data_IF_263738530902
#
_entry.id   IF_263738530902
#
_cell.length_a   1.000
_cell.length_b   1.000
_cell.length_c   1.000
_cell.angle_alpha   90.00
_cell.angle_beta   90.00
_cell.angle_gamma   90.00
#
_symmetry.space_group_name_H-M   'P 1'
#
loop_
_entity.id
_entity.type
_entity.pdbx_description
1 polymer ?
#
# COMPACT_ATOMS: atom_id res chain seq x y z
N UNK A 1 9.31 20.77 16.41
CA UNK A 1 9.29 19.98 15.40
C UNK A 1 9.07 18.71 16.09
N UNK A 2 7.76 18.15 15.91
CA UNK A 2 7.42 16.93 16.74
C UNK A 2 8.37 15.64 15.80
N UNK A 3 9.37 15.09 16.35
CA UNK A 3 10.23 14.01 15.81
C UNK A 3 9.60 13.05 15.57
N UNK A 4 8.59 12.41 16.16
CA UNK A 4 7.40 11.63 16.37
C UNK A 4 6.78 11.86 15.00
N UNK A 5 6.36 12.68 14.48
CA UNK A 5 5.43 12.71 13.47
C UNK A 5 6.12 12.82 11.98
N UNK A 6 7.62 13.15 11.52
CA UNK A 6 8.72 12.85 11.04
C UNK A 6 9.10 11.49 10.85
N UNK A 7 9.59 10.67 12.19
CA UNK A 7 10.08 9.53 11.91
C UNK A 7 8.58 8.51 11.22
N UNK A 8 6.79 8.34 11.76
CA UNK A 8 6.19 7.89 11.47
C UNK A 8 5.80 8.26 9.61
N UNK A 9 6.02 9.57 9.14
CA UNK A 9 6.13 10.00 7.64
C UNK A 9 7.05 9.22 7.23
N UNK A 10 8.12 9.30 7.33
CA UNK A 10 9.23 8.16 7.26
C UNK A 10 9.24 6.74 7.10
N UNK A 11 8.61 6.33 7.89
CA UNK A 11 7.84 4.94 7.98
C UNK A 11 7.01 4.74 6.89
N UNK A 12 5.83 5.12 6.84
CA UNK A 12 4.78 5.01 5.79
C UNK A 12 5.54 4.88 4.33
N UNK A 13 6.48 6.05 4.48
CA UNK A 13 7.21 6.45 2.71
C UNK A 13 8.00 4.81 2.75
N UNK A 14 8.76 4.59 3.76
CA UNK A 14 9.45 2.96 4.00
C UNK A 14 8.65 1.76 2.91
N UNK A 15 7.54 2.28 4.16
CA UNK A 15 6.73 1.01 3.73
C UNK A 15 5.64 0.76 2.09
N UNK A 16 5.62 1.94 1.81
CA UNK A 16 4.42 1.95 0.27
C UNK A 16 5.73 1.41 -0.39
N UNK A 17 7.39 1.76 -0.23
CA UNK A 17 8.50 1.63 -0.81
C UNK A 17 8.21 0.64 -1.27
N UNK A 18 8.64 -0.35 -0.26
CA UNK A 18 8.82 -2.45 -0.06
C UNK A 18 7.33 -2.64 -0.35
N UNK A 19 5.98 -2.13 -0.24
CA UNK A 19 4.89 -2.68 -0.62
C UNK A 19 4.23 -2.81 -1.77
N UNK A 20 4.93 -1.56 -2.60
CA UNK A 20 4.92 -1.27 -4.01
C UNK A 20 5.92 -2.56 -4.61
N UNK A 21 6.91 -2.70 -4.25
CA UNK A 21 7.91 -4.06 -4.93
C UNK A 21 7.25 -5.08 -4.74
N UNK A 22 6.85 -5.39 -3.57
CA UNK A 22 6.39 -6.49 -3.10
C UNK A 22 5.19 -7.06 -3.89
N UNK A 23 4.56 -6.39 -4.42
CA UNK A 23 3.42 -6.13 -5.39
C UNK A 23 3.29 -6.51 -6.64
N UNK A 24 4.77 -5.71 -7.05
CA UNK A 24 5.00 -5.76 -8.83
C UNK A 24 6.07 -6.72 -8.86
N UNK A 25 6.51 -7.79 -7.82
CA UNK A 25 7.23 -8.84 -8.23
C UNK A 25 6.54 -10.05 -7.53
N UNK A 26 5.39 -10.02 -7.15
CA UNK A 26 4.55 -11.26 -6.94
C UNK A 26 3.52 -11.01 -8.35
N UNK A 27 3.50 -12.40 -8.86
CA UNK A 27 2.75 -12.87 -9.61
C UNK A 27 1.35 -13.28 -9.99
N UNK A 28 1.14 -13.96 -8.88
CA UNK A 28 -0.34 -14.40 -8.32
C UNK A 28 -0.96 -13.41 -6.92
N UNK A 29 -1.88 -14.26 -6.28
CA UNK A 29 -2.70 -13.01 -5.46
C UNK A 29 -1.57 -13.25 -4.83
N UNK A 30 -1.95 -12.20 -3.80
CA UNK A 30 -0.90 -11.24 -2.71
C UNK A 30 -1.26 -12.38 -1.10
N UNK A 31 -0.45 -12.69 -0.10
CA UNK A 31 -0.78 -13.47 1.10
C UNK A 31 -2.28 -12.50 2.04
N UNK A 32 -3.00 -12.87 2.54
CA UNK A 32 -3.86 -12.64 3.26
C UNK A 32 -2.85 -11.37 4.30
N UNK A 33 -1.51 -11.42 4.59
CA UNK A 33 -0.77 -10.61 5.63
C UNK A 33 -0.22 -9.65 4.61
N UNK A 34 -0.20 -9.35 3.70
CA UNK A 34 0.50 -8.74 2.64
C UNK A 34 -0.73 -7.84 2.43
N UNK A 35 -1.70 -8.02 2.13
CA UNK A 35 -2.88 -7.71 1.49
C UNK A 35 -3.58 -6.64 2.83
N UNK A 36 -3.72 -6.99 4.05
CA UNK A 36 -4.48 -6.13 5.02
C UNK A 36 -2.59 -5.41 5.22
N UNK A 37 -1.22 -5.67 5.39
CA UNK A 37 -0.16 -4.75 5.48
C UNK A 37 -0.23 -3.49 4.35
N UNK A 38 -0.91 -4.04 2.99
CA UNK A 38 -0.87 -3.02 1.89
C UNK A 38 -2.06 -1.94 2.51
N UNK A 39 -3.05 -2.49 2.61
CA UNK A 39 -4.21 -1.63 3.17
C UNK A 39 -4.37 -0.54 3.87
N UNK A 40 -3.45 -1.32 5.24
CA UNK A 40 -3.25 -0.51 6.34
C UNK A 40 -2.37 0.67 5.76
N UNK A 41 -0.90 0.42 5.14
CA UNK A 41 0.07 1.46 4.90
C UNK A 41 -1.18 2.30 3.80
N UNK A 42 -1.61 2.04 2.91
CA UNK A 42 -3.01 2.78 1.82
C UNK A 42 -3.19 3.60 2.62
N UNK A 43 -3.93 3.52 3.68
CA UNK A 43 -4.76 4.63 4.71
C UNK A 43 -4.19 5.44 5.15
N UNK A 44 -2.71 5.17 5.80
CA UNK A 44 -1.83 6.47 5.72
C UNK A 44 -1.54 7.18 4.74
N UNK A 45 -1.05 6.66 3.40
CA UNK A 45 -0.16 7.12 2.53
C UNK A 45 -1.08 8.02 1.41
N UNK A 46 -2.41 7.51 1.57
CA UNK A 46 -3.70 8.71 1.07
C UNK A 46 -3.80 9.96 1.77
N UNK A 47 -3.25 10.39 2.66
CA UNK A 47 -3.29 11.28 3.94
C UNK A 47 -1.87 12.42 3.61
N UNK A 48 -1.22 11.59 3.05
CA UNK A 48 0.27 12.31 3.02
C UNK A 48 0.42 12.50 1.46
N UNK A 49 0.82 14.15 1.13
CA UNK A 49 1.11 14.53 -0.25
C UNK A 49 1.77 13.85 -0.83
N UNK A 50 3.22 13.78 0.09
CA UNK A 50 4.32 13.04 -0.88
C UNK A 50 4.22 11.54 -1.31
N UNK A 51 3.05 11.17 -0.89
CA UNK A 51 3.29 9.95 -0.98
C UNK A 51 2.15 9.18 -2.37
N UNK A 52 1.97 10.63 -2.78
CA UNK A 52 0.56 10.32 -3.76
C UNK A 52 1.20 9.21 -4.50
N UNK A 53 2.06 9.39 -5.32
CA UNK A 53 2.65 8.88 -6.54
C UNK A 53 2.69 7.16 -6.01
N UNK A 54 3.07 7.02 -4.58
CA UNK A 54 3.82 5.64 -4.36
C UNK A 54 1.96 5.04 -3.93
N UNK A 55 1.42 5.75 -3.34
CA UNK A 55 0.32 5.25 -3.05
C UNK A 55 -0.54 4.66 -3.71
N UNK A 56 -0.46 5.31 -5.45
CA UNK A 56 -1.47 5.61 -6.25
C UNK A 56 -0.90 4.06 -7.24
N UNK A 57 0.30 3.95 -7.24
CA UNK A 57 1.21 2.82 -7.63
C UNK A 57 0.82 1.50 -6.98
N UNK A 58 0.72 1.27 -5.84
CA UNK A 58 0.70 0.24 -4.85
C UNK A 58 -0.93 -0.15 -5.08
N UNK A 59 -2.15 0.78 -4.84
CA UNK A 59 -3.08 0.69 -5.03
C UNK A 59 -3.64 -0.02 -6.47
N UNK A 60 -2.60 0.40 -7.19
CA UNK A 60 -2.81 0.23 -8.80
C UNK A 60 -2.74 -1.99 -9.03
N UNK A 61 -1.51 -2.19 -8.72
CA UNK A 61 -0.91 -2.92 -8.36
C UNK A 61 -1.80 -4.36 -7.49
N UNK A 62 -2.19 -3.72 -6.95
CA UNK A 62 -3.31 -4.32 -5.76
C UNK A 62 -4.44 -4.60 -6.68
N UNK A 63 -5.06 -3.83 -6.91
CA UNK A 63 -6.53 -3.42 -7.77
C UNK A 63 -6.74 -4.70 -8.51
N UNK A 64 -5.59 -5.22 -9.80
CA UNK A 64 -5.79 -5.76 -10.80
C UNK A 64 -5.77 -7.10 -10.11
N UNK A 65 -5.06 -7.51 -9.49
CA UNK A 65 -4.76 -8.88 -8.62
C UNK A 65 -6.28 -9.03 -7.66
N UNK A 66 -6.61 -8.25 -6.74
CA UNK A 66 -7.80 -8.31 -6.36
C UNK A 66 -8.79 -8.65 -6.71
N UNK A 67 -8.88 -7.97 -7.79
CA UNK A 67 -10.45 -8.12 -8.77
C UNK A 67 -10.35 -9.31 -9.53
N UNK A 68 -8.80 -10.14 -10.23
CA UNK A 68 -8.84 -11.30 -10.55
C UNK A 68 -9.08 -11.98 -9.90
N UNK A 69 -8.67 -11.99 -8.41
CA UNK A 69 -9.21 -13.23 -7.44
C UNK A 69 -10.41 -13.05 -6.96
N UNK A 70 -11.23 -12.18 -7.32
CA UNK A 70 -13.24 -11.70 -7.17
C UNK A 70 -13.27 -10.92 -5.78
N UNK A 71 -12.01 -10.53 -5.17
CA UNK A 71 -12.14 -9.56 -4.10
C UNK A 71 -12.14 -7.98 -4.73
N UNK A 72 -13.53 -8.03 -4.61
CA UNK A 72 -13.64 -6.15 -5.22
C UNK A 72 -13.81 -5.42 -4.47
N UNK A 73 -14.59 -5.61 -3.18
CA UNK A 73 -14.95 -4.99 -2.12
C UNK A 73 -13.76 -4.37 -1.05
N UNK A 74 -13.00 -5.58 -0.82
CA UNK A 74 -12.48 -5.96 -0.11
C UNK A 74 -10.66 -5.15 0.17
N UNK A 75 -10.62 -4.65 -1.09
CA UNK A 75 -9.25 -3.78 -1.51
C UNK A 75 -9.47 -2.05 -1.30
N UNK A 76 -10.63 -1.85 -1.13
CA UNK A 76 -10.63 -0.05 -1.31
C UNK A 76 -10.27 0.24 0.38
N UNK A 77 -9.25 1.00 0.38
CA UNK A 77 -8.81 1.69 1.19
C UNK A 77 -9.85 2.77 2.05
#
# INVERSE_FOLDING_TARGET
MDTYSELFQEYIISSIGYLTVLVQTTPALLSVDDRRQALHALSYALRLPQTWRAARALLLGMASKMERAGYRTEWLP
#
